data_IF_793351505704
#
_entry.id   IF_793351505704
#
_cell.length_a   1.000
_cell.length_b   1.000
_cell.length_c   1.000
_cell.angle_alpha   90.00
_cell.angle_beta   90.00
_cell.angle_gamma   90.00
#
_symmetry.space_group_name_H-M   'P 1'
#
loop_
_entity.id
_entity.type
_entity.pdbx_description
1 polymer ?
#
# COMPACT_ATOMS: atom_id res chain seq x y z
N UNK A 1 -20.90 22.64 -27.02
CA UNK A 1 -19.53 23.13 -26.78
C UNK A 1 -18.77 22.65 -25.79
N UNK A 2 -17.83 21.51 -25.98
CA UNK A 2 -16.54 21.09 -24.61
C UNK A 2 -16.10 22.29 -24.32
N UNK A 3 -15.41 23.36 -24.85
CA UNK A 3 -14.76 24.28 -24.39
C UNK A 3 -15.64 25.35 -23.60
N UNK A 4 -16.71 25.82 -24.26
CA UNK A 4 -17.94 26.41 -23.00
C UNK A 4 -17.97 25.58 -21.93
N UNK A 5 -18.07 24.47 -21.48
CA UNK A 5 -18.35 23.90 -20.42
C UNK A 5 -17.32 23.84 -19.81
N UNK A 6 -16.49 23.92 -19.86
CA UNK A 6 -14.83 24.14 -19.22
C UNK A 6 -14.19 25.13 -18.49
N UNK A 7 -15.18 26.19 -19.64
CA UNK A 7 -14.93 27.69 -19.03
C UNK A 7 -15.81 28.07 -17.80
N UNK A 8 -16.78 27.00 -17.59
CA UNK A 8 -17.75 27.45 -16.78
C UNK A 8 -17.74 26.98 -14.71
N UNK A 9 -16.62 25.89 -14.87
CA UNK A 9 -15.85 25.46 -14.13
C UNK A 9 -14.40 26.14 -13.76
N UNK A 10 -14.47 26.94 -12.50
CA UNK A 10 -13.02 26.85 -11.86
C UNK A 10 -13.13 25.82 -10.84
N UNK A 11 -11.80 25.35 -11.02
CA UNK A 11 -11.91 24.60 -9.96
C UNK A 11 -10.06 24.20 -9.94
N UNK A 12 -9.50 24.59 -8.23
CA UNK A 12 -8.21 24.82 -8.25
C UNK A 12 -7.67 23.52 -6.97
N UNK A 13 -6.87 22.59 -7.48
CA UNK A 13 -5.99 21.93 -5.93
C UNK A 13 -4.72 22.51 -5.82
N UNK A 14 -4.52 22.40 -4.77
CA UNK A 14 -2.96 22.48 -4.04
C UNK A 14 -2.81 21.72 -3.53
N UNK A 15 -1.77 20.90 -4.13
CA UNK A 15 -0.97 19.89 -2.97
C UNK A 15 0.59 20.12 -2.35
N UNK A 16 0.91 20.78 -0.88
CA UNK A 16 2.02 20.79 -0.51
C UNK A 16 2.85 19.52 0.37
N UNK A 17 3.50 18.77 -0.28
CA UNK A 17 4.00 17.39 0.41
C UNK A 17 4.91 17.81 0.90
N UNK A 18 5.80 18.00 2.11
CA UNK A 18 6.76 17.79 3.20
C UNK A 18 7.27 15.94 3.14
N UNK A 19 8.24 15.66 2.73
CA UNK A 19 9.03 14.51 3.41
C UNK A 19 10.36 14.29 3.75
N UNK A 20 10.72 13.32 4.50
CA UNK A 20 12.10 13.61 5.34
C UNK A 20 12.42 11.99 6.03
N UNK A 21 13.63 12.05 6.01
CA UNK A 21 13.84 11.35 7.15
C UNK A 21 15.15 11.41 7.97
N UNK A 22 15.63 11.12 9.45
CA UNK A 22 16.42 11.24 9.78
C UNK A 22 17.54 9.93 10.44
N UNK A 23 18.34 9.48 10.56
CA UNK A 23 19.03 7.91 10.98
C UNK A 23 19.65 8.59 11.30
N UNK A 24 20.34 7.31 12.95
CA UNK A 24 21.75 6.94 13.84
C UNK A 24 22.19 5.94 12.85
N UNK A 25 23.44 5.59 12.97
CA UNK A 25 24.50 4.42 12.36
C UNK A 25 25.24 4.18 13.42
N UNK A 26 25.03 3.58 14.47
CA UNK A 26 25.86 3.16 15.33
C UNK A 26 27.02 1.94 15.31
N UNK A 27 27.97 1.75 15.03
CA UNK A 27 28.55 0.63 15.06
C UNK A 27 29.35 0.23 16.40
N UNK A 28 28.64 -1.26 16.97
CA UNK A 28 29.18 -1.23 18.14
C UNK A 28 30.18 -1.84 18.46
N UNK A 29 30.35 -2.36 17.26
CA UNK A 29 31.51 -3.61 17.11
C UNK A 29 31.94 -3.40 15.69
N UNK A 30 33.04 -4.01 15.54
CA UNK A 30 33.74 -4.56 14.43
C UNK A 30 32.90 -4.86 13.28
N UNK A 31 32.11 -6.16 13.84
CA UNK A 31 31.15 -6.96 12.78
C UNK A 31 29.67 -6.77 13.31
N UNK A 32 29.19 -5.87 14.15
CA UNK A 32 28.00 -5.52 14.99
C UNK A 32 27.60 -4.02 14.48
N UNK A 33 26.69 -3.88 13.54
CA UNK A 33 25.63 -2.28 13.54
C UNK A 33 24.51 -2.20 14.29
N UNK A 34 24.05 -1.33 14.32
CA UNK A 34 22.86 -0.68 14.31
C UNK A 34 22.20 0.45 14.28
N UNK A 35 21.00 0.54 13.50
CA UNK A 35 20.82 1.76 12.82
C UNK A 35 18.82 1.60 13.16
N UNK A 36 18.71 2.70 13.37
CA UNK A 36 17.55 3.27 13.96
C UNK A 36 17.35 4.56 12.36
N UNK A 37 16.12 4.84 11.57
CA UNK A 37 15.57 5.37 11.02
C UNK A 37 14.31 5.57 11.30
N UNK A 38 14.22 7.36 11.24
CA UNK A 38 12.76 7.89 11.35
C UNK A 38 12.16 8.46 10.21
N UNK A 39 10.93 8.44 9.83
CA UNK A 39 10.69 9.18 8.60
C UNK A 39 9.14 9.72 8.96
N UNK A 40 9.03 10.74 8.43
CA UNK A 40 7.84 11.28 8.39
C UNK A 40 7.11 11.96 6.42
N UNK A 41 6.32 11.90 6.39
CA UNK A 41 5.47 11.92 4.97
C UNK A 41 4.11 13.04 5.45
N UNK A 42 4.43 14.26 5.02
CA UNK A 42 2.99 15.23 5.11
C UNK A 42 2.37 15.78 4.16
N UNK A 43 1.36 15.40 3.69
CA UNK A 43 0.87 15.80 2.91
C UNK A 43 -0.62 16.50 2.76
N UNK A 44 -0.56 17.96 2.37
CA UNK A 44 -1.53 18.95 2.59
C UNK A 44 -2.44 19.30 1.36
N UNK A 45 -3.50 18.69 1.00
CA UNK A 45 -4.21 18.70 -0.02
C UNK A 45 -5.71 19.63 0.02
N UNK A 46 -5.15 20.32 -0.72
CA UNK A 46 -6.96 21.79 -0.78
C UNK A 46 -7.60 21.51 -2.10
N UNK A 47 -8.66 21.51 -2.19
CA UNK A 47 -9.80 21.29 -3.59
C UNK A 47 -10.83 22.50 -3.31
N UNK A 48 -10.81 23.82 -4.12
CA UNK A 48 -11.51 24.69 -4.59
C UNK A 48 -12.57 24.21 -5.46
N UNK A 49 -13.71 24.63 -5.93
CA UNK A 49 -14.14 24.69 -7.13
C UNK A 49 -15.90 25.52 -6.90
N UNK A 50 -15.82 25.93 -8.36
CA UNK A 50 -16.99 26.65 -8.24
C UNK A 50 -17.72 26.23 -9.89
N UNK A 51 -18.96 26.25 -9.40
CA UNK A 51 -19.35 25.99 -10.86
C UNK A 51 -20.24 27.16 -10.81
N UNK A 52 -19.92 27.54 -11.82
CA UNK A 52 -21.25 28.99 -12.38
C UNK A 52 -22.56 28.42 -12.94
N UNK A 53 -23.52 29.04 -13.03
CA UNK A 53 -25.05 29.40 -13.70
C UNK A 53 -24.56 29.46 -15.26
N UNK A 54 -25.48 28.34 -16.00
CA UNK A 54 -25.32 28.50 -16.89
C UNK A 54 -26.53 27.36 -17.66
N UNK A 55 -27.02 27.74 -18.55
CA UNK A 55 -28.03 27.53 -19.16
C UNK A 55 -27.64 27.02 -21.61
N UNK A 56 -27.95 25.73 -21.47
CA UNK A 56 -27.53 25.45 -22.93
C UNK A 56 -28.74 24.45 -23.96
N UNK A 57 -29.28 24.63 -24.69
CA UNK A 57 -30.46 23.39 -25.18
C UNK A 57 -30.48 22.69 -24.17
N UNK A 58 -31.37 23.18 -23.35
CA UNK A 58 -32.46 22.35 -21.96
C UNK A 58 -31.25 21.54 -20.76
N UNK A 59 -29.88 22.09 -21.00
CA UNK A 59 -29.35 21.64 -20.06
C UNK A 59 -29.02 22.73 -18.91
N UNK A 60 -29.15 22.88 -18.16
CA UNK A 60 -29.35 23.94 -16.62
C UNK A 60 -28.62 23.88 -15.92
N UNK A 61 -27.40 24.71 -15.20
CA UNK A 61 -26.33 24.56 -14.10
C UNK A 61 -27.13 25.73 -13.34
N UNK A 62 -28.15 25.58 -12.31
CA UNK A 62 -28.75 26.61 -11.06
C UNK A 62 -29.38 25.56 -10.23
N UNK A 63 -28.98 26.46 -8.83
CA UNK A 63 -28.08 27.20 -8.75
C UNK A 63 -26.49 27.23 -8.95
N UNK A 64 -26.01 28.01 -9.02
CA UNK A 64 -24.40 28.15 -8.88
C UNK A 64 -23.76 27.84 -7.42
N UNK A 65 -22.70 27.21 -7.31
CA UNK A 65 -22.43 25.93 -6.19
C UNK A 65 -20.66 26.50 -5.89
N UNK A 66 -20.05 26.18 -4.88
CA UNK A 66 -19.18 26.46 -4.54
C UNK A 66 -19.32 25.09 -3.45
N UNK A 67 -17.86 24.70 -3.80
CA UNK A 67 -17.33 23.52 -2.73
C UNK A 67 -15.64 23.43 -2.51
N UNK A 68 -15.36 23.33 -1.29
CA UNK A 68 -14.06 23.19 -0.69
C UNK A 68 -13.52 22.23 0.32
N UNK A 69 -13.01 21.56 -0.10
CA UNK A 69 -12.18 20.36 0.61
C UNK A 69 -10.87 20.61 1.15
N UNK A 70 -10.49 19.82 2.31
CA UNK A 70 -9.22 19.72 2.55
C UNK A 70 -9.06 18.36 3.59
N UNK A 71 -8.04 18.02 3.17
CA UNK A 71 -7.22 16.97 4.07
C UNK A 71 -5.70 17.09 4.30
N UNK A 72 -5.15 16.05 5.08
CA UNK A 72 -4.18 16.11 5.32
C UNK A 72 -3.93 14.88 5.80
N UNK A 73 -3.00 14.08 5.46
CA UNK A 73 -2.47 12.83 5.18
C UNK A 73 -0.73 12.95 6.38
N UNK A 74 -0.21 11.82 6.98
CA UNK A 74 0.83 12.20 7.25
C UNK A 74 0.93 10.66 7.63
N UNK A 75 2.31 10.31 7.28
CA UNK A 75 2.83 9.10 7.23
C UNK A 75 4.27 8.95 8.01
N UNK A 76 4.03 7.83 9.41
CA UNK A 76 5.61 8.03 9.88
C UNK A 76 5.68 6.44 10.03
N UNK A 77 7.10 6.36 9.64
CA UNK A 77 7.83 5.27 9.52
C UNK A 77 8.68 5.47 10.35
N UNK A 78 8.90 4.43 11.27
CA UNK A 78 10.30 4.28 12.15
C UNK A 78 10.56 2.84 12.40
N UNK A 79 11.76 2.40 11.84
CA UNK A 79 12.88 1.36 11.50
C UNK A 79 13.80 1.38 12.19
N UNK A 80 14.52 -0.06 12.57
CA UNK A 80 15.57 -0.55 13.75
C UNK A 80 15.76 -1.76 13.35
N UNK A 81 17.21 -1.92 12.49
CA UNK A 81 17.57 -2.98 12.03
C UNK A 81 19.52 -3.46 13.30
N UNK A 82 19.54 -4.64 13.75
CA UNK A 82 20.42 -4.68 14.47
C UNK A 82 21.49 -5.33 13.27
N UNK A 83 22.67 -5.74 12.64
CA UNK A 83 23.31 -6.53 12.04
C UNK A 83 24.30 -6.62 12.62
N UNK A 84 24.65 -8.21 11.87
CA UNK A 84 26.19 -8.75 12.63
C UNK A 84 26.49 -9.33 11.12
N UNK A 85 28.15 -9.05 10.75
CA UNK A 85 28.98 -9.40 9.35
C UNK A 85 29.55 -9.50 10.08
N UNK A 86 30.07 -10.96 9.84
CA UNK A 86 31.73 -11.61 9.57
C UNK A 86 32.31 -12.50 8.43
N UNK A 87 33.26 -12.23 8.74
CA UNK A 87 34.12 -13.73 7.45
C UNK A 87 34.56 -14.21 8.55
N UNK A 88 34.59 -15.34 8.71
CA UNK A 88 35.44 -16.54 9.18
C UNK A 88 36.48 -17.29 8.15
N UNK A 89 37.46 -17.44 8.70
CA UNK A 89 38.62 -18.25 8.00
C UNK A 89 38.79 -18.09 6.35
N UNK A 90 38.64 -16.54 6.15
CA UNK A 90 38.31 -16.26 4.80
C UNK A 90 37.89 -16.45 3.70
N UNK A 91 36.63 -17.94 3.97
CA UNK A 91 35.55 -18.28 3.00
C UNK A 91 34.20 -18.69 3.84
N UNK A 92 34.15 -18.16 5.39
CA UNK A 92 32.72 -18.39 5.59
C UNK A 92 32.25 -17.02 6.11
N UNK A 93 31.50 -16.06 5.02
CA UNK A 93 30.87 -14.89 5.59
C UNK A 93 29.54 -15.52 5.96
N UNK A 94 29.19 -14.51 6.85
CA UNK A 94 27.53 -14.73 7.65
C UNK A 94 27.22 -13.50 7.73
N UNK A 95 26.22 -13.20 7.31
CA UNK A 95 25.72 -11.97 7.72
C UNK A 95 24.26 -12.12 7.95
N UNK A 96 23.98 -11.70 9.30
CA UNK A 96 22.39 -11.56 10.44
C UNK A 96 22.25 -10.39 10.67
N UNK A 97 20.73 -10.21 10.42
CA UNK A 97 20.03 -8.98 10.30
C UNK A 97 18.70 -8.92 11.04
N UNK A 98 18.58 -8.58 12.12
CA UNK A 98 17.04 -8.30 12.77
C UNK A 98 16.43 -7.08 13.00
N UNK A 99 15.59 -6.90 12.66
CA UNK A 99 14.81 -5.98 12.60
C UNK A 99 12.94 -5.32 13.20
N UNK A 100 12.97 -4.16 13.34
CA UNK A 100 11.64 -4.38 13.78
C UNK A 100 11.40 -2.61 12.62
N UNK A 101 10.00 -2.83 12.15
CA UNK A 101 9.90 -1.58 11.43
C UNK A 101 7.95 -1.44 12.25
N UNK A 102 7.57 -0.19 12.49
CA UNK A 102 6.24 1.09 12.23
C UNK A 102 5.91 1.93 11.67
N UNK A 103 5.15 1.56 10.61
CA UNK A 103 4.60 2.63 9.77
C UNK A 103 2.86 2.37 10.13
N UNK A 104 2.80 4.14 10.87
CA UNK A 104 1.36 4.77 11.01
C UNK A 104 0.94 5.45 10.01
N UNK A 105 -0.06 5.85 9.63
CA UNK A 105 -0.96 6.64 8.53
C UNK A 105 -2.08 7.14 9.94
N UNK A 106 -2.26 9.14 9.59
CA UNK A 106 -3.29 9.16 10.02
C UNK A 106 -3.64 10.20 8.92
N UNK A 107 -4.92 10.28 8.64
CA UNK A 107 -5.38 10.96 8.07
C UNK A 107 -6.89 11.47 8.30
N UNK A 108 -7.38 12.77 7.82
CA UNK A 108 -8.45 14.00 8.44
C UNK A 108 -8.53 14.79 7.37
N UNK A 109 -9.88 15.07 7.60
CA UNK A 109 -10.33 16.14 6.06
C UNK A 109 -11.47 17.05 6.32
N UNK A 110 -12.24 17.98 5.70
CA UNK A 110 -13.15 18.51 6.00
C UNK A 110 -13.61 18.91 4.39
N UNK A 111 -14.77 18.79 4.38
CA UNK A 111 -15.40 19.52 3.48
C UNK A 111 -16.38 20.22 3.30
N UNK A 112 -16.78 22.04 2.72
CA UNK A 112 -17.81 22.70 2.72
C UNK A 112 -18.41 23.08 1.73
N UNK A 113 -19.51 22.94 1.45
CA UNK A 113 -20.19 23.49 0.59
C UNK A 113 -21.30 24.76 0.22
N UNK A 114 -21.81 25.54 -0.29
CA UNK A 114 -22.97 26.24 -0.42
C UNK A 114 -23.60 27.01 -2.05
N UNK A 115 -24.05 27.26 -1.79
CA UNK A 115 -25.53 27.19 -3.40
C UNK A 115 -25.69 28.81 -3.39
N UNK A 116 -26.14 29.51 -4.56
CA UNK A 116 -26.67 30.36 -4.79
C UNK A 116 -26.26 31.81 -4.32
N UNK A 117 -25.31 31.50 -4.75
CA UNK A 117 -24.49 32.90 -4.77
C UNK A 117 -24.87 33.90 -5.82
N UNK A 118 -25.07 35.16 -4.66
CA UNK A 118 -26.11 36.19 -5.47
C UNK A 118 -24.65 36.68 -7.09
N UNK A 119 -23.90 36.99 -6.66
CA UNK A 119 -22.71 37.52 -7.66
C UNK A 119 -21.43 36.13 -8.16
N UNK A 120 -21.32 36.10 -9.47
CA UNK A 120 -20.11 35.01 -10.03
C UNK A 120 -18.80 35.38 -10.33
N UNK A 121 -18.70 36.89 -9.92
CA UNK A 121 -17.34 37.65 -10.11
C UNK A 121 -16.24 36.44 -8.72
N UNK A 122 -15.18 36.60 -9.30
CA UNK A 122 -14.40 35.47 -9.30
C UNK A 122 -13.46 36.07 -7.56
N UNK A 123 -13.62 37.25 -7.47
CA UNK A 123 -13.26 37.99 -6.44
C UNK A 123 -14.39 38.12 -5.37
N UNK A 124 -15.68 37.51 -5.31
CA UNK A 124 -16.32 37.28 -4.41
C UNK A 124 -16.77 35.93 -4.25
N UNK A 125 -15.99 34.88 -4.80
CA UNK A 125 -16.36 33.58 -4.91
C UNK A 125 -15.75 33.11 -3.13
N UNK A 126 -16.66 33.37 -2.09
CA UNK A 126 -16.19 32.78 -0.99
C UNK A 126 -17.92 31.54 -0.12
N UNK A 127 -17.34 31.01 0.31
CA UNK A 127 -18.14 30.16 0.75
C UNK A 127 -19.22 31.40 1.89
N UNK A 128 -19.10 32.10 2.44
CA UNK A 128 -20.19 32.79 3.28
C UNK A 128 -21.12 33.56 2.71
N UNK A 129 -20.88 33.60 0.84
CA UNK A 129 -21.62 34.63 0.41
C UNK A 129 -22.67 33.45 -0.54
N UNK A 130 -22.48 32.13 -0.38
CA UNK A 130 -23.45 31.46 -0.51
C UNK A 130 -25.06 31.38 0.45
N UNK A 131 -26.17 31.06 -0.44
CA UNK A 131 -27.58 31.86 0.81
C UNK A 131 -28.24 30.47 1.14
N UNK A 132 -27.62 28.97 0.43
CA UNK A 132 -28.39 28.00 0.43
C UNK A 132 -27.87 26.72 0.45
N UNK A 133 -28.24 26.13 0.85
CA UNK A 133 -27.62 24.52 0.91
C UNK A 133 -26.16 25.15 1.40
N UNK A 134 -25.93 25.41 2.93
CA UNK A 134 -24.74 25.28 3.07
C UNK A 134 -24.62 23.97 3.35
N UNK A 135 -23.72 23.30 3.77
CA UNK A 135 -23.00 21.54 4.12
C UNK A 135 -21.99 21.98 4.74
N UNK A 136 -21.43 21.33 5.97
CA UNK A 136 -20.08 20.92 6.12
C UNK A 136 -19.84 19.22 6.85
N UNK A 137 -19.56 18.88 6.48
CA UNK A 137 -18.68 17.64 6.53
C UNK A 137 -17.09 17.12 7.19
N UNK A 138 -17.22 16.47 7.97
CA UNK A 138 -15.67 15.45 7.72
C UNK A 138 -15.32 14.21 8.31
N UNK A 139 -14.01 13.98 8.21
CA UNK A 139 -13.62 12.45 8.39
C UNK A 139 -12.68 12.56 9.26
N UNK A 140 -11.86 11.22 9.39
CA UNK A 140 -10.97 10.91 10.04
C UNK A 140 -10.44 9.49 9.75
N UNK A 141 -9.64 8.87 9.30
CA UNK A 141 -9.17 7.61 9.48
C UNK A 141 -7.73 7.38 9.97
N UNK A 142 -7.06 6.41 11.00
CA UNK A 142 -5.52 5.99 11.28
C UNK A 142 -5.33 4.49 10.64
N UNK A 143 -4.53 3.62 10.30
CA UNK A 143 -3.80 2.42 10.31
C UNK A 143 -2.40 2.48 10.52
N UNK A 144 -2.00 1.24 10.62
CA UNK A 144 -0.96 0.83 11.31
C UNK A 144 -0.31 -0.63 10.93
N UNK A 145 0.88 -0.52 10.38
CA UNK A 145 1.37 -1.73 10.40
C UNK A 145 3.01 -1.65 11.31
N UNK A 146 3.05 -3.02 12.29
CA UNK A 146 4.26 -3.33 13.01
C UNK A 146 4.78 -4.41 12.19
N UNK A 147 5.95 -4.51 12.21
CA UNK A 147 6.25 -5.73 11.89
C UNK A 147 7.65 -6.03 12.64
N UNK A 148 8.15 -7.50 12.49
CA UNK A 148 9.17 -7.81 13.09
C UNK A 148 10.32 -8.91 11.85
N UNK A 149 11.31 -8.40 11.54
CA UNK A 149 11.83 -9.74 10.90
C UNK A 149 13.37 -9.52 11.00
N UNK A 150 13.76 -11.12 10.57
CA UNK A 150 15.22 -11.31 10.56
C UNK A 150 15.72 -12.02 9.16
N UNK A 151 16.47 -12.01 8.76
CA UNK A 151 17.21 -12.36 7.66
C UNK A 151 18.72 -12.85 7.93
N UNK A 152 18.95 -14.41 7.56
CA UNK A 152 20.21 -14.87 7.48
C UNK A 152 20.63 -15.29 6.12
N UNK A 153 21.85 -14.37 5.64
CA UNK A 153 22.61 -14.75 4.39
C UNK A 153 24.28 -14.86 4.99
N UNK A 154 24.47 -16.51 4.23
CA UNK A 154 25.49 -17.47 4.55
C UNK A 154 26.18 -17.53 2.67
N UNK A 155 27.65 -17.27 3.35
CA UNK A 155 28.50 -17.31 1.62
C UNK A 155 29.27 -18.33 2.15
N UNK A 156 29.57 -19.74 1.53
CA UNK A 156 30.94 -20.39 1.62
C UNK A 156 32.09 -20.29 0.47
N UNK A 157 33.14 -19.99 0.51
CA UNK A 157 33.91 -19.70 -0.78
C UNK A 157 33.41 -19.31 -1.68
N UNK A 158 32.70 -18.54 -1.62
CA UNK A 158 32.44 -17.78 -3.25
C UNK A 158 31.71 -18.49 -4.12
N UNK A 159 31.18 -19.27 -3.30
CA UNK A 159 30.44 -20.89 -4.10
C UNK A 159 29.33 -20.99 -3.98
N UNK A 160 29.02 -21.31 -2.27
CA UNK A 160 27.69 -21.41 -2.18
C UNK A 160 26.68 -20.22 -1.23
N UNK A 161 25.45 -20.27 -1.67
CA UNK A 161 25.13 -19.03 -0.93
C UNK A 161 23.62 -19.32 -0.51
N UNK A 162 23.50 -19.41 0.87
CA UNK A 162 22.09 -19.95 1.51
C UNK A 162 21.62 -18.39 1.83
N UNK A 163 19.89 -18.20 2.15
CA UNK A 163 19.43 -16.81 2.42
C UNK A 163 18.30 -17.54 3.33
N UNK A 164 18.05 -16.90 4.37
CA UNK A 164 17.07 -17.15 4.92
C UNK A 164 15.95 -15.70 5.58
N UNK A 165 14.67 -15.35 5.24
CA UNK A 165 14.57 -14.44 5.81
C UNK A 165 12.79 -14.99 6.53
N UNK A 166 12.46 -14.50 7.47
CA UNK A 166 11.22 -14.39 8.06
C UNK A 166 11.01 -13.31 8.86
N UNK A 167 9.53 -13.30 8.38
CA UNK A 167 8.77 -11.40 8.47
C UNK A 167 7.49 -11.85 8.89
N UNK A 168 7.08 -11.54 10.28
CA UNK A 168 5.63 -11.18 11.06
C UNK A 168 5.36 -9.82 10.64
N UNK A 169 4.03 -9.64 10.71
CA UNK A 169 3.66 -8.39 10.10
C UNK A 169 2.10 -8.60 10.56
N UNK A 170 1.82 -7.19 11.82
CA UNK A 170 0.89 -6.52 12.35
C UNK A 170 0.09 -5.71 11.70
N UNK A 171 -0.91 -5.83 11.05
CA UNK A 171 -2.32 -4.97 10.74
C UNK A 171 -3.46 -4.71 11.37
N UNK A 172 -3.50 -3.28 11.49
CA UNK A 172 -4.55 -2.61 11.95
C UNK A 172 -5.56 -2.81 11.45
N UNK A 173 -5.95 -3.35 9.85
CA UNK A 173 -6.57 -3.43 8.80
C UNK A 173 -7.65 -4.42 8.72
N UNK A 174 -6.99 -5.47 9.57
CA UNK A 174 -7.52 -6.94 9.84
C UNK A 174 -8.35 -6.54 11.49
N UNK A 175 -8.84 -7.40 11.46
CA UNK A 175 -9.84 -7.34 13.66
C UNK A 175 -9.01 -8.45 14.06
N UNK A 176 -9.21 -8.65 15.05
CA UNK A 176 -8.91 -9.19 16.45
C UNK A 176 -8.28 -10.71 16.29
N UNK A 177 -8.98 -11.36 15.21
CA UNK A 177 -9.20 -13.05 14.82
C UNK A 177 -7.69 -13.08 14.03
N UNK A 178 -7.05 -11.95 13.69
CA UNK A 178 -6.30 -12.55 12.05
C UNK A 178 -5.66 -11.31 11.81
N UNK A 179 -4.82 -10.85 12.86
CA UNK A 179 -4.45 -8.98 12.41
C UNK A 179 -2.73 -9.58 11.86
N UNK A 180 -2.55 -11.14 12.37
CA UNK A 180 -0.63 -11.15 11.97
C UNK A 180 -0.55 -12.34 10.75
N UNK A 181 0.57 -11.74 9.91
CA UNK A 181 0.82 -12.33 9.01
C UNK A 181 2.38 -12.70 9.22
N UNK A 182 2.66 -14.50 8.51
CA UNK A 182 3.88 -14.49 9.12
C UNK A 182 4.33 -15.00 7.41
N UNK A 183 5.47 -14.45 7.05
CA UNK A 183 5.94 -14.86 5.78
C UNK A 183 7.29 -14.73 5.32
N UNK A 184 7.62 -16.52 5.22
CA UNK A 184 9.12 -16.65 5.17
C UNK A 184 9.78 -17.02 3.72
N UNK A 185 10.72 -16.74 3.94
CA UNK A 185 11.57 -17.07 2.33
C UNK A 185 13.08 -17.80 2.47
N UNK A 186 13.59 -18.54 1.65
CA UNK A 186 14.77 -18.96 1.58
C UNK A 186 15.47 -18.79 -0.15
N UNK A 187 16.14 -18.96 -0.05
CA UNK A 187 17.03 -19.03 -1.47
C UNK A 187 18.32 -19.61 -1.53
N UNK A 188 19.00 -20.68 -2.51
CA UNK A 188 20.09 -21.37 -2.82
C UNK A 188 20.78 -20.73 -3.73
N UNK A 189 22.02 -20.51 -3.63
CA UNK A 189 22.60 -19.82 -5.20
C UNK A 189 23.77 -21.10 -5.21
N UNK A 190 24.27 -21.59 -6.26
CA UNK A 190 25.50 -22.11 -6.30
C UNK A 190 26.30 -21.52 -7.57
N UNK A 191 27.07 -20.97 -7.17
CA UNK A 191 28.46 -20.17 -8.50
C UNK A 191 29.47 -21.36 -9.34
N UNK A 192 28.84 -22.25 -10.06
CA UNK A 192 29.68 -23.42 -10.77
C UNK A 192 30.36 -22.61 -11.62
N UNK A 193 30.88 -21.35 -11.62
CA UNK A 193 32.39 -20.68 -12.31
C UNK A 193 33.32 -20.68 -11.31
N UNK A 194 33.27 -21.22 -9.73
CA UNK A 194 33.55 -20.72 -9.10
C UNK A 194 34.69 -22.15 -8.67
N UNK A 195 34.00 -23.65 -9.30
CA UNK A 195 34.43 -24.90 -9.02
C UNK A 195 35.78 -25.40 -9.67
N UNK A 196 36.70 -25.73 -9.18
CA UNK A 196 37.89 -26.16 -9.73
C UNK A 196 38.16 -27.13 -11.47
N UNK A 197 36.69 -27.40 -11.82
CA UNK A 197 36.86 -28.09 -12.54
C UNK A 197 36.23 -27.26 -13.89
N UNK A 198 35.77 -26.12 -13.48
CA UNK A 198 35.37 -24.46 -14.75
C UNK A 198 36.37 -24.25 -14.43
N UNK A 199 36.99 -23.79 -13.85
CA UNK A 199 38.51 -22.60 -13.88
C UNK A 199 39.22 -22.14 -15.19
N UNK A 200 39.53 -23.23 -15.67
CA UNK A 200 40.22 -23.10 -17.25
C UNK A 200 39.19 -23.25 -18.51
N UNK A 201 38.01 -22.76 -17.69
CA UNK A 201 36.99 -22.98 -19.41
C UNK A 201 37.01 -21.62 -19.77
N UNK A 202 37.46 -21.52 -21.02
CA UNK A 202 37.42 -21.10 -22.16
C UNK A 202 36.14 -19.92 -22.69
N UNK A 203 35.04 -20.90 -22.30
CA UNK A 203 34.09 -20.84 -23.20
C UNK A 203 32.92 -19.91 -22.18
N UNK A 204 32.91 -20.77 -20.81
CA UNK A 204 31.97 -20.46 -19.95
C UNK A 204 32.75 -19.42 -18.64
N UNK A 205 32.24 -18.55 -18.99
CA UNK A 205 32.65 -17.27 -17.81
C UNK A 205 32.16 -16.93 -16.46
N UNK A 206 30.59 -17.10 -16.66
CA UNK A 206 30.13 -17.51 -15.19
C UNK A 206 28.57 -18.27 -15.68
N UNK A 207 28.85 -19.16 -14.65
CA UNK A 207 27.78 -20.10 -14.32
C UNK A 207 26.98 -20.03 -12.64
N UNK A 208 25.68 -20.08 -12.54
CA UNK A 208 25.42 -19.60 -11.51
C UNK A 208 23.87 -20.08 -11.70
N UNK A 209 23.57 -21.42 -10.87
CA UNK A 209 22.45 -21.66 -10.77
C UNK A 209 21.52 -21.26 -9.20
N UNK A 210 20.39 -20.69 -9.53
CA UNK A 210 19.22 -20.10 -8.42
C UNK A 210 18.18 -21.00 -8.29
N UNK A 211 17.91 -21.16 -6.86
CA UNK A 211 16.41 -21.74 -6.30
C UNK A 211 16.03 -20.60 -5.06
N UNK A 212 15.17 -20.10 -5.72
CA UNK A 212 14.45 -19.89 -4.51
C UNK A 212 12.64 -20.13 -4.05
N UNK A 213 12.52 -19.95 -2.71
CA UNK A 213 10.65 -20.10 -2.32
C UNK A 213 10.32 -18.84 -1.55
N UNK A 214 9.29 -18.20 -1.51
CA UNK A 214 9.34 -17.22 -0.38
C UNK A 214 7.53 -16.87 -0.12
N UNK A 215 7.33 -16.33 0.79
CA UNK A 215 5.99 -16.01 0.62
C UNK A 215 5.62 -14.40 0.92
N UNK A 216 4.47 -14.01 0.40
CA UNK A 216 4.29 -12.23 0.45
C UNK A 216 2.74 -12.42 1.12
N UNK A 217 2.59 -11.39 1.99
CA UNK A 217 1.41 -10.46 1.99
C UNK A 217 0.67 -9.95 1.93
N UNK A 218 -0.34 -9.75 1.18
CA UNK A 218 -1.04 -8.33 0.90
C UNK A 218 -2.12 -8.00 1.72
N UNK A 219 -2.29 -6.77 1.86
CA UNK A 219 -3.25 -6.43 3.13
C UNK A 219 -4.31 -5.07 2.10
N UNK A 220 -3.78 -5.28 1.24
CA UNK A 220 -4.80 -3.57 0.63
C UNK A 220 -6.23 -4.06 0.50
N UNK A 221 -6.73 -3.87 2.02
CA UNK A 221 -8.20 -3.49 1.90
C UNK A 221 -8.34 -2.06 2.64
N UNK A 222 -9.66 -1.80 2.53
CA UNK A 222 -10.18 -0.57 2.89
C UNK A 222 -10.05 -0.83 4.57
N UNK A 223 -8.98 0.76 5.32
CA UNK A 223 -9.11 0.73 6.86
C UNK A 223 -11.13 0.22 7.58
N UNK A 224 -10.80 -0.17 8.91
CA UNK A 224 -12.08 -0.75 9.28
C UNK A 224 -12.77 -1.49 8.56
N UNK A 225 -12.18 -2.61 7.62
CA UNK A 225 -12.89 -3.29 6.63
C UNK A 225 -14.00 -4.78 7.89
N UNK A 226 -13.42 -5.21 8.58
CA UNK A 226 -13.22 -5.81 9.88
C UNK A 226 -14.53 -5.43 10.45
N UNK A 227 -15.18 -4.22 10.78
CA UNK A 227 -16.21 -3.86 11.56
C UNK A 227 -17.99 -3.25 10.39
N UNK A 228 -18.31 -3.85 11.23
CA UNK A 228 -19.73 -2.78 10.19
C UNK A 228 -20.07 -1.35 10.52
N UNK A 229 -20.20 -1.38 9.43
CA UNK A 229 -20.39 0.66 9.24
C UNK A 229 -21.71 1.22 9.26
N UNK A 230 -21.96 1.80 10.08
CA UNK A 230 -23.47 2.69 10.14
C UNK A 230 -23.96 3.92 9.55
N UNK A 231 -24.16 4.08 8.82
CA UNK A 231 -24.56 5.47 7.71
C UNK A 231 -26.03 6.43 8.74
N UNK A 232 -25.63 7.65 8.91
CA UNK A 232 -26.72 8.41 9.36
C UNK A 232 -27.20 9.36 8.43
N UNK A 233 -28.64 9.49 8.33
CA UNK A 233 -29.05 10.08 7.19
C UNK A 233 -29.84 9.79 6.44
N UNK A 234 -30.59 8.20 7.23
CA UNK A 234 -31.30 7.32 6.35
C UNK A 234 -32.49 8.13 6.49
N UNK A 235 -33.95 8.65 6.19
CA UNK A 235 -35.12 9.29 6.38
C UNK A 235 -36.30 8.04 6.34
N UNK A 236 -37.13 7.83 7.45
CA UNK A 236 -38.10 7.45 7.94
C UNK A 236 -39.32 8.16 8.00
N UNK A 237 -40.52 7.96 7.19
CA UNK A 237 -41.83 8.68 7.11
C UNK A 237 -42.69 8.34 8.15
N UNK A 238 -42.60 8.66 9.60
CA UNK A 238 -43.50 8.65 10.55
C UNK A 238 -44.88 9.62 10.33
N UNK A 239 -45.48 8.76 10.30
CA UNK A 239 -46.72 9.71 10.24
C UNK A 239 -46.93 10.89 9.32
N UNK A 240 -46.83 12.13 9.15
CA UNK A 240 -46.63 13.27 8.77
C UNK A 240 -45.51 13.72 9.11
N UNK A 241 -44.34 13.15 9.32
CA UNK A 241 -43.00 13.64 9.85
C UNK A 241 -41.99 12.70 9.75
N UNK A 242 -40.61 13.22 8.79
CA UNK A 242 -39.77 12.58 8.52
C UNK A 242 -38.69 12.69 9.80
N UNK A 243 -38.81 11.08 9.92
CA UNK A 243 -37.19 11.12 10.92
C UNK A 243 -36.41 10.41 10.42
N UNK A 244 -35.31 11.27 11.74
CA UNK A 244 -34.24 10.53 10.50
C UNK A 244 -33.55 9.30 11.38
N UNK A 245 -33.30 8.28 10.65
CA UNK A 245 -32.49 7.14 11.32
C UNK A 245 -30.77 6.42 10.79
N UNK A 246 -30.99 5.61 11.28
CA UNK A 246 -29.55 5.06 10.46
C UNK A 246 -29.59 3.51 9.70
N UNK A 247 -28.83 3.43 8.91
CA UNK A 247 -28.88 2.30 8.24
C UNK A 247 -27.57 1.59 8.07
N UNK A 248 -27.68 -0.04 7.92
CA UNK A 248 -26.31 -0.74 8.17
C UNK A 248 -25.84 -0.11 6.79
N UNK A 249 -24.44 1.12 6.13
CA UNK A 249 -24.06 0.83 5.33
C UNK A 249 -23.53 -0.50 4.45
N UNK A 250 -21.84 -1.24 5.92
CA UNK A 250 -21.56 -2.08 5.04
C UNK A 250 -21.49 -3.34 6.29
N UNK A 251 -21.71 -4.53 5.94
CA UNK A 251 -21.20 -5.39 6.71
C UNK A 251 -19.78 -5.61 6.74
N UNK A 252 -18.98 -5.48 8.39
CA UNK A 252 -17.67 -6.26 8.55
C UNK A 252 -17.80 -7.46 8.59
N UNK A 253 -16.31 -8.15 8.46
CA UNK A 253 -15.99 -8.70 8.77
C UNK A 253 -14.39 -9.36 9.61
N UNK A 254 -15.20 -9.98 10.47
CA UNK A 254 -13.99 -10.03 11.78
C UNK A 254 -12.79 -11.02 11.36
N UNK A 255 -13.31 -12.14 10.52
CA UNK A 255 -12.48 -12.85 9.85
C UNK A 255 -11.60 -12.67 8.80
N UNK A 256 -11.66 -11.01 8.64
CA UNK A 256 -10.36 -11.31 7.50
C UNK A 256 -9.26 -11.59 7.82
N UNK A 257 -8.25 -12.12 7.02
CA UNK A 257 -7.19 -12.03 7.08
C UNK A 257 -5.98 -12.04 5.87
N UNK A 258 -5.19 -12.12 5.91
CA UNK A 258 -3.81 -11.92 4.95
C UNK A 258 -4.29 -12.77 3.58
N UNK A 259 -4.35 -12.22 2.58
CA UNK A 259 -4.08 -12.48 1.29
C UNK A 259 -2.82 -13.27 1.44
N UNK A 260 -1.94 -14.53 0.68
CA UNK A 260 -0.61 -14.54 0.64
C UNK A 260 -0.37 -14.93 -0.57
N UNK A 261 0.90 -14.81 -0.82
CA UNK A 261 0.90 -15.38 -2.41
C UNK A 261 2.47 -16.17 -2.53
N UNK A 262 2.26 -17.38 -2.69
CA UNK A 262 3.59 -18.04 -2.36
C UNK A 262 4.62 -18.48 -3.82
N UNK A 263 5.71 -17.78 -4.08
CA UNK A 263 6.52 -17.99 -5.43
C UNK A 263 7.86 -19.22 -4.92
N UNK A 264 7.73 -20.01 -6.10
CA UNK A 264 8.68 -20.37 -6.49
C UNK A 264 9.82 -20.36 -7.52
N UNK A 265 10.91 -20.17 -7.46
CA UNK A 265 11.85 -19.62 -8.80
C UNK A 265 13.09 -20.84 -9.09
N UNK A 266 13.25 -20.83 -10.26
CA UNK A 266 14.66 -22.06 -10.03
C UNK A 266 15.00 -20.73 -11.28
N UNK A 267 16.39 -20.76 -11.61
CA UNK A 267 17.17 -19.82 -12.49
C UNK A 267 18.38 -20.20 -12.74
N UNK A 268 18.96 -19.71 -14.00
CA UNK A 268 20.40 -19.98 -14.03
C UNK A 268 20.57 -19.01 -14.95
N UNK A 269 22.04 -18.26 -14.72
CA UNK A 269 22.38 -16.87 -15.31
C UNK A 269 24.22 -17.93 -15.65
N UNK A 270 23.95 -17.64 -16.89
CA UNK A 270 25.02 -17.87 -18.14
C UNK A 270 25.81 -16.89 -18.74
N UNK A 271 27.52 -16.65 -18.22
CA UNK A 271 27.83 -15.85 -19.19
C UNK A 271 28.90 -16.61 -20.27
N UNK A 272 29.34 -16.35 -21.25
CA UNK A 272 29.81 -16.94 -22.19
C UNK A 272 31.10 -15.96 -23.27
N UNK A 273 32.43 -16.62 -23.26
CA UNK A 273 33.12 -16.11 -24.22
C UNK A 273 33.37 -14.50 -23.48
N UNK A 274 33.96 -14.95 -22.22
CA UNK A 274 34.74 -13.64 -21.30
C UNK A 274 33.46 -12.43 -20.83
N UNK A 275 32.26 -12.75 -20.84
CA UNK A 275 31.16 -12.33 -20.06
C UNK A 275 30.70 -11.23 -21.34
N UNK A 276 30.59 -12.07 -22.60
CA UNK A 276 30.50 -10.62 -23.54
C UNK A 276 29.01 -11.20 -24.46
N UNK A 277 28.49 -12.23 -23.90
CA UNK A 277 27.21 -13.01 -24.22
C UNK A 277 26.48 -13.07 -22.43
N UNK A 278 25.28 -12.71 -21.74
CA UNK A 278 24.97 -13.05 -20.93
C UNK A 278 23.36 -13.97 -21.66
N UNK A 279 23.00 -14.85 -20.66
CA UNK A 279 22.05 -15.65 -21.18
C UNK A 279 21.24 -15.58 -19.35
N UNK A 280 19.92 -15.16 -18.84
CA UNK A 280 19.21 -15.23 -18.29
C UNK A 280 18.04 -16.21 -18.55
N UNK A 281 17.97 -17.40 -17.87
CA UNK A 281 16.27 -18.47 -17.85
C UNK A 281 16.16 -18.67 -16.19
N UNK A 282 15.07 -18.29 -16.53
CA UNK A 282 13.95 -18.60 -15.29
C UNK A 282 13.02 -18.91 -15.26
N UNK A 283 12.52 -19.98 -14.44
CA UNK A 283 11.11 -21.04 -14.52
C UNK A 283 10.70 -20.22 -13.21
N UNK A 284 9.36 -19.82 -13.29
CA UNK A 284 8.68 -19.30 -12.05
C UNK A 284 7.31 -19.97 -11.96
N UNK A 285 7.13 -19.95 -10.78
CA UNK A 285 5.53 -20.44 -10.20
C UNK A 285 4.94 -19.76 -9.02
N UNK A 286 3.88 -19.04 -9.51
CA UNK A 286 3.58 -18.36 -8.17
C UNK A 286 1.37 -18.88 -8.20
N UNK A 287 1.07 -18.95 -6.54
CA UNK A 287 0.11 -19.14 -6.18
C UNK A 287 -0.37 -18.07 -5.04
N UNK A 288 -1.39 -17.01 -5.60
CA UNK A 288 -2.41 -16.35 -4.64
C UNK A 288 -2.81 -17.19 -4.13
N UNK A 289 -3.42 -17.42 -2.85
CA UNK A 289 -4.45 -17.86 -1.72
C UNK A 289 -4.79 -16.95 -1.14
N UNK A 290 -6.27 -16.92 -1.05
CA UNK A 290 -7.16 -15.87 0.06
C UNK A 290 -6.91 -14.56 -0.38
N UNK A 291 -7.22 -14.25 -1.50
CA UNK A 291 -7.49 -13.89 -2.08
C UNK A 291 -8.85 -12.39 -1.49
N UNK A 292 -7.92 -11.34 -0.90
CA UNK A 292 -8.82 -10.58 -0.68
C UNK A 292 -10.29 -9.32 -1.90
N UNK A 293 -11.40 -9.88 -2.10
CA UNK A 293 -12.29 -9.20 -2.77
C UNK A 293 -13.27 -8.90 -2.46
N UNK A 294 -14.07 -7.81 -3.01
CA UNK A 294 -15.06 -7.18 -2.53
C UNK A 294 -16.77 -7.51 -3.26
N UNK A 295 -16.91 -8.11 -2.47
CA UNK A 295 -17.92 -9.10 -3.27
C UNK A 295 -19.74 -7.89 -2.74
N UNK A 296 -20.59 -7.79 -3.79
CA UNK A 296 -21.50 -7.30 -3.27
C UNK A 296 -22.61 -8.41 -2.50
N UNK A 297 -23.29 -7.95 -1.32
CA UNK A 297 -24.63 -8.94 -0.65
C UNK A 297 -25.39 -8.52 -1.44
N UNK A 298 -26.55 -9.59 -0.91
CA UNK A 298 -28.23 -9.62 -1.82
C UNK A 298 -28.81 -8.39 -1.09
N UNK A 299 -30.01 -7.90 -1.44
CA UNK A 299 -30.06 -5.73 -0.84
C UNK A 299 -31.21 -7.03 0.32
N UNK A 300 -31.57 -7.98 0.35
CA UNK A 300 -32.44 -9.04 1.46
C UNK A 300 -31.52 -8.41 3.00
N UNK A 301 -29.39 -8.58 2.95
CA UNK A 301 -29.28 -8.34 4.02
C UNK A 301 -28.87 -7.03 4.38
N UNK A 302 -29.91 -6.17 3.99
CA UNK A 302 -29.75 -4.61 3.85
C UNK A 302 -28.50 -3.55 4.33
N UNK A 303 -27.63 -4.52 3.83
CA UNK A 303 -26.07 -3.88 3.46
C UNK A 303 -26.15 -2.75 1.80
N UNK A 304 -25.82 -1.93 1.54
CA UNK A 304 -25.84 -0.95 0.50
C UNK A 304 -24.71 -1.19 0.08
N UNK A 305 -23.33 -1.22 0.13
CA UNK A 305 -21.97 -1.80 0.12
C UNK A 305 -21.52 -3.06 -0.07
N UNK A 306 -20.86 -3.11 -0.67
CA UNK A 306 -19.87 -4.41 -1.12
C UNK A 306 -19.09 -5.14 0.21
N UNK A 307 -18.71 -6.31 0.57
CA UNK A 307 -18.20 -6.49 1.93
C UNK A 307 -16.58 -7.46 1.35
N UNK A 308 -15.53 -7.07 1.83
CA UNK A 308 -14.36 -8.05 1.71
C UNK A 308 -14.45 -9.03 2.33
N UNK A 309 -14.05 -10.12 1.32
CA UNK A 309 -14.18 -11.45 1.92
C UNK A 309 -12.79 -12.17 1.19
N UNK A 310 -12.09 -13.41 2.14
CA UNK A 310 -10.83 -13.48 1.65
C UNK A 310 -12.05 -14.90 0.73
N UNK A 311 -11.29 -14.82 -0.42
CA UNK A 311 -12.12 -15.88 -1.22
C UNK A 311 -10.87 -16.08 -2.93
N UNK A 312 -11.42 -17.27 -3.24
CA UNK A 312 -10.17 -17.65 -4.42
C UNK A 312 -9.12 -18.03 -4.58
N UNK A 313 -8.57 -18.50 -5.73
CA UNK A 313 -6.80 -18.77 -5.58
C UNK A 313 -6.48 -18.69 -7.07
N UNK A 314 -5.71 -17.90 -7.38
CA UNK A 314 -4.78 -17.92 -8.61
C UNK A 314 -2.75 -18.44 -9.09
N UNK A 315 -3.19 -18.90 -9.76
CA UNK A 315 -1.48 -19.69 -10.02
C UNK A 315 -1.34 -19.42 -11.55
N UNK A 316 -0.22 -18.83 -11.75
CA UNK A 316 0.75 -18.35 -12.88
C UNK A 316 1.75 -18.78 -12.59
N UNK A 317 2.27 -19.68 -13.86
CA UNK A 317 3.98 -20.15 -14.12
C UNK A 317 4.13 -19.30 -15.29
N UNK A 318 5.43 -19.48 -15.76
CA UNK A 318 5.97 -19.22 -16.56
C UNK A 318 7.56 -19.27 -17.04
N UNK A 319 8.28 -18.98 -18.19
CA UNK A 319 9.71 -19.52 -18.30
C UNK A 319 9.98 -18.06 -18.72
N UNK A 320 11.20 -17.34 -18.23
CA UNK A 320 11.89 -15.88 -18.76
C UNK A 320 12.74 -15.97 -19.41
#
# INVERSE_FOLDING_TARGET
>A
NPVGFAEKYDWTRTENRAFGNAFINWQILDALSFRTDYGIDLNVIGNRRFNENWGYEGRINNPNSMSETSATIQIQTWKNTLTYDKVFNEKHQLNVLLGSEFIGSQASGHSSSAENFPDQISNLRYLSNGTSNERVDGWGENWALFSIFGRIAYKFNEKYLAEFVLRRDGSSRFGSNNPYGVFPAASLGWRIDNESFLEDNKLVSHLKLRLSAGQLGNQEIGNYSFASVISSGTYYPFGTNVASGYSLQKHGNENLKWESQTQYDAGIDLGLLKNKIFIYLDYYHKITNDMLVQAPLPPSSGSAEASFFNAGKIQNKGIE
#
